data_IF_547969360288
#
_entry.id   IF_547969360288
#
_cell.length_a   1.000
_cell.length_b   1.000
_cell.length_c   1.000
_cell.angle_alpha   90.00
_cell.angle_beta   90.00
_cell.angle_gamma   90.00
#
_symmetry.space_group_name_H-M   'P 1'
#
loop_
_entity.id
_entity.type
_entity.pdbx_description
1 polymer ?
#
# COMPACT_ATOMS: atom_id res chain seq x y z
N UNK A 1 -39.90 -10.16 20.81
CA UNK A 1 -39.38 -9.01 20.81
C UNK A 1 -37.63 -9.58 21.11
N UNK A 2 -36.82 -8.84 19.96
CA UNK A 2 -35.12 -9.04 20.14
C UNK A 2 -34.99 -7.88 21.18
N UNK A 3 -34.18 -7.74 21.94
CA UNK A 3 -33.85 -6.32 22.20
C UNK A 3 -32.84 -5.77 21.90
N UNK A 4 -33.08 -4.47 22.30
CA UNK A 4 -32.41 -3.51 21.39
C UNK A 4 -30.85 -3.14 21.55
N UNK A 5 -29.68 -4.46 21.84
CA UNK A 5 -28.56 -4.57 22.80
C UNK A 5 -27.54 -5.56 22.10
N UNK A 6 -27.70 -5.87 21.10
CA UNK A 6 -26.93 -6.47 19.72
C UNK A 6 -26.04 -5.92 18.57
N UNK A 7 -26.81 -4.16 18.65
CA UNK A 7 -26.45 -3.31 17.54
C UNK A 7 -24.96 -2.50 17.98
N UNK A 8 -24.18 -3.66 18.12
CA UNK A 8 -22.93 -3.00 18.69
C UNK A 8 -22.36 -1.69 17.24
N UNK A 9 -22.57 -0.26 18.00
CA UNK A 9 -21.66 0.88 17.20
C UNK A 9 -21.45 1.10 15.78
N UNK A 10 -22.53 1.33 15.23
CA UNK A 10 -22.55 1.53 13.91
C UNK A 10 -20.94 2.20 13.55
N UNK A 11 -20.30 2.88 14.51
CA UNK A 11 -19.21 4.00 14.37
C UNK A 11 -18.52 3.74 15.67
N UNK A 12 -16.97 3.65 15.70
CA UNK A 12 -16.25 3.57 16.49
C UNK A 12 -16.19 4.51 17.45
N UNK A 13 -16.34 6.00 16.95
CA UNK A 13 -16.56 6.83 17.44
C UNK A 13 -18.13 7.20 17.60
N UNK A 14 -19.11 8.13 19.05
CA UNK A 14 -19.70 7.90 19.25
C UNK A 14 -20.42 9.36 18.63
N UNK A 15 -21.76 9.01 18.06
CA UNK A 15 -22.34 9.92 17.28
C UNK A 15 -22.42 11.52 17.73
N UNK A 16 -22.70 11.62 19.29
CA UNK A 16 -22.47 13.31 20.06
C UNK A 16 -21.04 13.68 19.74
N UNK A 17 -20.35 12.72 20.09
CA UNK A 17 -18.56 13.13 19.90
C UNK A 17 -18.49 13.44 18.41
N UNK A 18 -18.93 12.89 17.34
CA UNK A 18 -18.67 13.10 16.34
C UNK A 18 -19.68 14.97 15.86
N UNK A 19 -20.89 15.28 16.25
CA UNK A 19 -21.16 16.09 16.22
C UNK A 19 -20.45 17.56 17.10
N UNK A 20 -20.00 17.21 18.13
CA UNK A 20 -19.25 18.02 18.67
C UNK A 20 -17.79 18.44 17.76
N UNK A 21 -17.23 17.28 17.44
CA UNK A 21 -16.07 17.35 16.79
C UNK A 21 -16.37 18.19 14.95
N UNK A 22 -17.49 18.20 14.64
CA UNK A 22 -18.07 18.89 13.83
C UNK A 22 -18.02 20.79 13.88
N UNK A 23 -19.08 20.60 15.23
CA UNK A 23 -19.00 21.84 15.70
C UNK A 23 -17.70 22.84 15.61
N UNK A 24 -16.64 21.99 16.37
CA UNK A 24 -15.41 22.68 16.21
C UNK A 24 -14.42 22.63 15.23
N UNK A 25 -14.66 21.64 13.79
CA UNK A 25 -14.23 21.92 13.04
C UNK A 25 -14.79 23.03 12.13
N UNK A 26 -16.22 23.38 12.15
CA UNK A 26 -16.80 24.84 11.46
C UNK A 26 -16.40 25.86 11.94
N UNK A 27 -16.44 25.39 13.04
CA UNK A 27 -15.59 27.01 13.58
C UNK A 27 -14.19 27.64 13.45
N UNK A 28 -13.24 26.21 13.04
CA UNK A 28 -11.99 26.75 12.79
C UNK A 28 -12.26 27.36 11.61
N UNK A 29 -12.92 26.16 10.70
CA UNK A 29 -13.22 27.49 9.27
C UNK A 29 -13.39 28.16 8.74
N UNK A 30 -14.33 28.61 9.60
CA UNK A 30 -14.83 29.86 9.49
C UNK A 30 -13.66 31.25 9.58
N UNK A 31 -12.98 30.84 10.94
CA UNK A 31 -11.80 31.55 11.46
C UNK A 31 -11.04 31.43 10.19
N UNK A 32 -10.67 31.16 9.50
CA UNK A 32 -9.32 31.34 8.35
C UNK A 32 -10.33 31.34 7.10
N UNK A 33 -11.49 31.93 7.17
CA UNK A 33 -12.74 32.66 6.34
C UNK A 33 -13.21 31.42 5.07
N UNK A 34 -13.07 29.77 5.34
CA UNK A 34 -13.66 28.94 4.43
C UNK A 34 -14.90 28.67 5.18
N UNK A 35 -15.95 28.91 4.07
CA UNK A 35 -17.06 28.07 4.60
C UNK A 35 -17.49 27.09 3.83
N UNK A 36 -17.84 26.08 4.66
CA UNK A 36 -17.76 24.59 4.16
C UNK A 36 -19.01 24.26 4.66
N UNK A 37 -20.14 23.41 3.78
CA UNK A 37 -21.20 22.86 4.62
C UNK A 37 -20.66 21.21 4.63
N UNK A 38 -20.21 21.03 5.53
CA UNK A 38 -19.30 19.52 5.92
C UNK A 38 -20.52 18.92 7.07
N UNK A 39 -21.17 20.03 7.82
CA UNK A 39 -22.14 19.44 8.67
C UNK A 39 -23.52 18.80 8.26
N UNK A 40 -24.21 19.79 6.96
CA UNK A 40 -25.07 19.47 6.69
C UNK A 40 -25.36 17.56 6.15
N UNK A 41 -24.43 17.53 5.04
CA UNK A 41 -23.68 16.30 4.77
C UNK A 41 -23.99 15.28 5.36
N UNK A 42 -23.11 15.78 6.18
CA UNK A 42 -22.50 14.44 7.44
C UNK A 42 -23.80 13.86 8.69
N UNK A 43 -24.67 15.01 9.06
CA UNK A 43 -25.98 15.00 9.74
C UNK A 43 -27.56 14.51 8.49
N UNK A 44 -27.39 14.83 7.28
CA UNK A 44 -28.22 13.82 6.92
C UNK A 44 -27.89 12.81 6.94
N UNK A 45 -26.65 12.01 5.93
CA UNK A 45 -26.40 10.83 6.38
C UNK A 45 -26.32 10.22 7.51
N UNK A 46 -25.82 10.67 8.55
CA UNK A 46 -25.74 10.28 10.15
C UNK A 46 -27.48 9.45 10.06
N UNK A 47 -28.49 10.28 10.10
CA UNK A 47 -29.75 9.89 10.00
C UNK A 47 -30.07 8.94 9.21
N UNK A 48 -30.02 8.47 7.96
CA UNK A 48 -30.10 7.34 7.79
C UNK A 48 -29.01 6.21 7.32
N UNK A 49 -28.16 6.79 8.55
CA UNK A 49 -26.66 5.52 8.45
C UNK A 49 -27.44 4.04 8.95
N UNK A 50 -28.35 4.27 10.26
CA UNK A 50 -28.96 3.08 10.59
C UNK A 50 -29.54 2.58 9.56
N UNK A 51 -30.26 3.31 8.62
CA UNK A 51 -31.43 2.36 7.86
C UNK A 51 -30.26 1.60 6.55
N UNK A 52 -29.15 2.07 6.14
CA UNK A 52 -28.65 1.73 5.32
C UNK A 52 -28.04 0.82 5.45
N UNK A 53 -27.41 0.20 6.92
CA UNK A 53 -26.89 -0.77 7.25
C UNK A 53 -27.78 -1.54 7.74
N UNK A 54 -28.96 -1.90 8.34
CA UNK A 54 -29.70 -2.19 8.27
C UNK A 54 -30.40 -3.26 7.28
N UNK A 55 -30.32 -2.29 5.95
CA UNK A 55 -30.55 -3.14 4.55
C UNK A 55 -29.62 -3.67 3.67
N UNK A 56 -28.18 -3.49 4.56
CA UNK A 56 -27.58 -4.20 3.84
C UNK A 56 -27.25 -6.17 4.03
N UNK A 57 -26.90 -7.13 3.50
CA UNK A 57 -26.99 -8.56 3.93
C UNK A 57 -26.24 -8.36 4.99
N UNK A 58 -26.87 -9.81 5.28
CA UNK A 58 -26.76 -10.56 6.95
C UNK A 58 -25.14 -10.95 6.97
N UNK A 59 -24.76 -11.79 5.68
CA UNK A 59 -23.06 -11.79 5.66
C UNK A 59 -22.14 -10.56 5.89
N UNK A 60 -22.53 -9.44 5.19
CA UNK A 60 -22.10 -8.37 4.99
C UNK A 60 -21.59 -7.81 7.09
N UNK A 61 -22.93 -7.51 7.14
CA UNK A 61 -23.10 -6.50 9.10
C UNK A 61 -22.02 -8.34 9.61
N UNK A 62 -22.27 -9.28 9.03
CA UNK A 62 -21.28 -9.87 10.09
C UNK A 62 -19.97 -10.00 10.04
N UNK A 63 -19.29 -9.96 8.87
CA UNK A 63 -18.29 -9.41 8.39
C UNK A 63 -17.97 -8.02 9.13
N UNK A 64 -18.50 -6.93 8.93
CA UNK A 64 -18.49 -5.65 9.60
C UNK A 64 -18.34 -6.08 11.52
N UNK A 65 -19.40 -6.45 11.97
CA UNK A 65 -19.36 -6.64 13.32
C UNK A 65 -17.66 -7.85 13.80
N UNK A 66 -17.59 -8.32 12.90
CA UNK A 66 -16.27 -9.15 13.24
C UNK A 66 -15.15 -8.82 12.59
N UNK A 67 -14.32 -7.70 11.87
CA UNK A 67 -13.57 -7.34 11.11
C UNK A 67 -12.26 -7.59 12.06
N UNK A 68 -12.28 -6.91 13.36
CA UNK A 68 -11.19 -7.42 14.44
C UNK A 68 -10.67 -9.04 13.97
N UNK A 69 -11.73 -10.10 14.56
CA UNK A 69 -11.65 -11.70 14.09
C UNK A 69 -11.05 -11.51 12.23
N UNK A 70 -11.64 -11.19 11.73
CA UNK A 70 -11.13 -11.00 10.01
C UNK A 70 -9.48 -10.74 10.30
N UNK A 71 -9.05 -9.49 10.78
CA UNK A 71 -7.49 -9.00 10.76
C UNK A 71 -6.69 -10.34 11.90
N UNK A 72 -6.97 -10.80 12.66
CA UNK A 72 -6.21 -11.74 13.19
C UNK A 72 -6.40 -13.00 12.40
N UNK A 73 -7.31 -13.45 11.84
CA UNK A 73 -7.55 -14.64 10.54
C UNK A 73 -6.31 -14.36 9.82
N UNK A 74 -6.42 -12.78 8.96
CA UNK A 74 -5.23 -13.27 8.36
C UNK A 74 -4.02 -13.04 8.58
N UNK A 75 -3.27 -12.29 9.44
CA UNK A 75 -2.13 -12.00 10.53
C UNK A 75 -2.06 -13.46 11.12
N UNK A 76 -2.34 -14.28 11.16
CA UNK A 76 -1.99 -16.18 11.53
C UNK A 76 -1.82 -16.22 10.55
N UNK A 77 -2.50 -16.39 9.52
CA UNK A 77 -2.17 -17.56 8.31
C UNK A 77 -1.10 -16.27 7.71
N UNK A 78 -0.56 -15.40 8.34
CA UNK A 78 0.48 -14.87 7.56
C UNK A 78 0.28 -14.10 6.37
N UNK A 79 -1.05 -13.85 5.92
CA UNK A 79 -1.64 -13.26 4.83
C UNK A 79 -1.28 -11.90 4.16
N UNK A 80 -1.21 -11.18 3.54
CA UNK A 80 -0.65 -9.69 2.94
C UNK A 80 -1.60 -9.03 2.28
N UNK A 81 -2.47 -9.70 2.16
CA UNK A 81 -3.39 -8.91 1.50
C UNK A 81 -4.79 -9.58 1.39
N UNK A 82 -5.81 -8.27 2.08
CA UNK A 82 -6.97 -8.64 2.39
C UNK A 82 -7.87 -8.61 1.02
N UNK A 83 -8.81 -8.45 1.85
CA UNK A 83 -9.90 -8.49 0.37
C UNK A 83 -11.24 -7.62 0.89
N UNK A 84 -11.57 -6.35 0.46
CA UNK A 84 -12.83 -4.84 0.63
C UNK A 84 -13.91 -5.93 0.11
N UNK A 85 -15.03 -6.04 0.99
CA UNK A 85 -16.50 -5.89 0.59
C UNK A 85 -16.47 -4.39 0.97
N UNK A 86 -17.88 -3.52 -0.37
CA UNK A 86 -18.85 -2.86 0.55
C UNK A 86 -20.37 -3.28 0.09
N UNK A 87 -21.08 -2.49 0.93
CA UNK A 87 -22.92 -2.54 1.02
C UNK A 87 -23.29 -1.13 1.48
N UNK A 88 -24.11 -0.25 0.85
CA UNK A 88 -24.66 0.88 1.13
C UNK A 88 -23.49 2.07 2.09
N UNK A 89 -22.52 2.05 1.31
CA UNK A 89 -21.62 3.14 1.45
C UNK A 89 -20.27 2.22 2.67
N UNK A 90 -20.99 1.52 3.68
CA UNK A 90 -20.18 1.08 5.03
C UNK A 90 -18.77 0.03 3.51
N UNK A 91 -17.63 0.06 3.99
CA UNK A 91 -16.50 -0.27 3.56
C UNK A 91 -15.79 -1.58 4.76
N UNK A 92 -15.67 -2.42 4.35
CA UNK A 92 -14.89 -3.40 5.25
C UNK A 92 -13.67 -4.52 4.56
N UNK A 93 -12.83 -4.65 5.10
CA UNK A 93 -11.25 -4.70 4.51
C UNK A 93 -11.35 -5.70 5.58
N UNK A 94 -9.65 -6.33 5.44
CA UNK A 94 -9.12 -7.31 6.62
C UNK A 94 -8.03 -6.56 7.79
N UNK A 95 -7.66 -4.89 6.83
CA UNK A 95 -6.70 -4.21 7.80
C UNK A 95 -7.40 -2.69 7.96
N UNK A 96 -8.57 -2.70 7.37
CA UNK A 96 -9.69 -0.97 7.32
C UNK A 96 -10.86 -1.48 7.25
N UNK A 97 -11.69 -0.82 7.48
CA UNK A 97 -13.11 -0.14 7.65
C UNK A 97 -13.32 1.32 7.43
N UNK A 98 -14.31 1.66 6.76
CA UNK A 98 -14.57 2.93 6.69
C UNK A 98 -16.27 3.21 6.46
N UNK A 99 -16.87 4.26 6.32
CA UNK A 99 -17.68 4.64 5.87
C UNK A 99 -17.62 5.72 4.75
N UNK A 100 -18.63 5.68 3.68
CA UNK A 100 -18.22 6.67 2.58
C UNK A 100 -19.83 7.25 2.41
N UNK A 101 -19.62 8.35 2.04
CA UNK A 101 -21.25 9.02 2.14
C UNK A 101 -21.36 9.79 1.19
N UNK A 102 -20.37 9.54 -0.47
CA UNK A 102 -20.94 10.17 -1.79
C UNK A 102 -19.74 11.03 -1.27
N UNK A 103 -19.48 11.71 -0.23
CA UNK A 103 -18.36 13.15 -0.80
C UNK A 103 -17.23 12.94 0.83
N UNK A 104 -17.25 12.36 2.04
CA UNK A 104 -16.40 11.69 2.23
C UNK A 104 -15.98 10.34 2.97
N UNK A 105 -14.77 10.02 3.37
CA UNK A 105 -14.72 9.04 4.50
C UNK A 105 -14.94 8.91 5.88
N UNK A 106 -16.15 8.53 6.74
CA UNK A 106 -16.05 8.85 7.83
C UNK A 106 -15.40 7.55 8.59
N UNK A 107 -14.79 8.18 9.66
CA UNK A 107 -14.47 7.00 10.53
C UNK A 107 -13.55 6.20 10.10
N UNK A 108 -12.26 6.35 9.27
CA UNK A 108 -11.22 5.36 8.76
C UNK A 108 -10.31 4.78 10.26
N UNK A 109 -10.60 3.70 10.10
CA UNK A 109 -10.10 2.54 10.86
C UNK A 109 -9.35 1.66 10.63
N UNK A 110 -8.54 1.78 11.25
CA UNK A 110 -6.96 0.44 11.30
C UNK A 110 -7.61 -0.33 12.07
N UNK A 111 -7.86 -1.41 11.29
CA UNK A 111 -7.90 -3.43 12.28
C UNK A 111 -6.84 -3.44 12.82
N UNK A 112 -6.51 -3.66 14.20
CA UNK A 112 -5.90 -4.55 14.18
C UNK A 112 -6.06 -5.30 15.81
N UNK A 113 -5.62 -6.23 16.99
CA UNK A 113 -6.06 -6.67 17.74
C UNK A 113 -6.70 -5.65 18.72
N UNK A 114 -6.41 -4.25 18.67
CA UNK A 114 -7.70 -3.42 19.28
C UNK A 114 -7.42 -1.80 18.42
N UNK A 115 -8.45 -2.38 17.35
CA UNK A 115 -8.64 -1.17 16.04
C UNK A 115 -8.86 0.43 16.63
N UNK A 116 -8.25 1.28 15.58
CA UNK A 116 -7.87 2.49 16.21
C UNK A 116 -9.09 3.35 14.49
N UNK A 117 -9.56 4.52 15.29
CA UNK A 117 -9.98 5.12 14.33
C UNK A 117 -8.73 6.12 14.03
N UNK A 118 -8.21 6.33 12.67
CA UNK A 118 -7.08 7.43 12.76
C UNK A 118 -8.06 8.67 12.08
N UNK A 119 -8.46 8.98 11.53
CA UNK A 119 -9.90 9.70 11.34
C UNK A 119 -11.10 9.98 11.27
N UNK A 120 -11.38 10.84 12.23
CA UNK A 120 -12.62 10.37 12.10
C UNK A 120 -13.52 11.37 10.71
N UNK A 121 -13.31 11.85 9.90
CA UNK A 121 -13.46 12.37 8.79
C UNK A 121 -12.04 13.12 7.79
N UNK A 122 -12.19 12.28 6.48
CA UNK A 122 -11.65 12.81 5.44
C UNK A 122 -12.64 13.60 4.38
N UNK A 123 -13.00 14.60 4.07
CA UNK A 123 -13.43 15.48 3.37
C UNK A 123 -12.75 15.98 2.30
N UNK A 124 -13.66 15.66 1.35
CA UNK A 124 -12.70 16.54 -0.40
C UNK A 124 -14.04 17.29 -0.86
N UNK A 125 -13.27 19.01 -0.67
CA UNK A 125 -14.10 19.45 -1.22
C UNK A 125 -15.07 19.38 -2.88
N UNK A 126 -16.03 19.31 -3.13
CA UNK A 126 -16.80 19.12 -4.67
C UNK A 126 -16.45 17.70 -4.88
N UNK A 127 -16.22 16.66 -3.75
CA UNK A 127 -15.99 15.43 -4.06
C UNK A 127 -17.99 14.85 -4.47
N UNK A 128 -18.49 15.80 -4.05
CA UNK A 128 -20.08 14.82 -4.82
C UNK A 128 -20.18 14.00 -5.91
N UNK A 129 -21.13 13.41 -5.46
CA UNK A 129 -21.55 12.28 -6.90
C UNK A 129 -20.62 11.71 -7.07
N UNK A 130 -20.16 10.53 -6.08
CA UNK A 130 -18.70 9.65 -7.19
C UNK A 130 -19.42 9.26 -8.50
N UNK A 131 -18.64 9.36 -9.76
CA UNK A 131 -18.99 8.85 -10.82
C UNK A 131 -18.91 7.44 -10.84
N UNK A 132 -18.02 6.72 -10.03
CA UNK A 132 -17.54 5.36 -10.05
C UNK A 132 -17.31 4.86 -8.68
N UNK A 133 -18.00 4.13 -8.28
CA UNK A 133 -17.70 3.19 -6.82
C UNK A 133 -17.42 1.75 -6.79
N UNK A 134 -16.01 1.31 -6.57
CA UNK A 134 -16.46 -0.25 -6.54
C UNK A 134 -15.02 -0.86 -5.54
N UNK A 135 -14.84 -2.08 -5.57
CA UNK A 135 -14.18 -2.81 -5.13
C UNK A 135 -13.19 -4.04 -5.85
N UNK A 136 -12.38 -3.79 -6.18
CA UNK A 136 -11.66 -5.10 -6.87
C UNK A 136 -10.27 -5.72 -6.24
N UNK A 137 -10.80 -6.92 -5.41
CA UNK A 137 -9.59 -7.51 -4.88
C UNK A 137 -9.58 -6.66 -3.15
N UNK A 138 -8.05 -6.47 -2.80
CA UNK A 138 -7.60 -5.21 -1.81
C UNK A 138 -7.92 -4.11 -1.90
N UNK A 139 -8.40 -3.32 -3.16
CA UNK A 139 -8.63 -2.15 -3.38
C UNK A 139 -9.99 -1.74 -3.38
N UNK A 140 -10.31 -0.86 -3.31
CA UNK A 140 -11.23 -0.07 -2.90
C UNK A 140 -11.21 1.58 -3.51
N UNK A 141 -12.06 2.09 -4.72
CA UNK A 141 -11.96 2.89 -5.61
C UNK A 141 -13.63 3.98 -5.48
N UNK A 142 -13.52 4.59 -5.42
CA UNK A 142 -14.24 5.91 -5.93
C UNK A 142 -13.54 6.89 -6.64
N UNK A 143 -14.01 7.37 -7.83
CA UNK A 143 -14.01 8.39 -8.66
C UNK A 143 -14.80 9.34 -8.52
N UNK A 144 -14.64 10.43 -8.38
CA UNK A 144 -15.18 11.93 -8.30
C UNK A 144 -15.22 12.94 -9.49
N UNK A 145 -15.86 14.11 -9.53
CA UNK A 145 -15.48 15.05 -10.72
C UNK A 145 -14.29 15.69 -10.34
N UNK A 146 -13.65 16.08 -9.44
CA UNK A 146 -12.22 16.08 -9.19
C UNK A 146 -11.13 15.91 -8.41
N UNK A 147 -11.27 14.70 -7.67
CA UNK A 147 -10.61 13.86 -7.25
C UNK A 147 -10.92 12.23 -7.46
N UNK A 148 -10.03 11.34 -7.38
CA UNK A 148 -10.15 9.63 -6.65
C UNK A 148 -9.25 9.29 -5.88
N UNK A 149 -10.35 8.37 -4.91
CA UNK A 149 -9.96 8.04 -4.10
C UNK A 149 -9.75 6.31 -4.29
N UNK A 150 -8.64 5.74 -3.93
CA UNK A 150 -8.03 4.29 -3.75
C UNK A 150 -7.69 4.41 -2.60
N UNK A 151 -8.43 3.11 -1.22
CA UNK A 151 -8.01 2.54 -0.43
C UNK A 151 -7.59 1.01 -0.53
N UNK A 152 -6.21 1.13 0.19
CA UNK A 152 -6.07 -0.40 -0.30
C UNK A 152 -5.67 -1.12 1.16
N UNK A 153 -6.22 -2.27 1.28
CA UNK A 153 -6.68 -3.22 2.63
C UNK A 153 -4.92 -4.20 2.46
N UNK A 154 -4.46 -3.20 2.73
CA UNK A 154 -3.05 -4.35 2.81
C UNK A 154 -2.16 -3.88 4.51
N UNK A 155 -0.99 -4.03 4.63
CA UNK A 155 -0.24 -4.00 5.91
C UNK A 155 0.34 -1.87 6.07
N UNK A 156 0.03 -1.40 4.42
CA UNK A 156 0.59 -0.05 4.84
C UNK A 156 -0.86 0.79 4.70
N UNK A 157 -2.22 0.07 4.76
CA UNK A 157 -3.32 0.90 4.93
C UNK A 157 -3.35 2.19 4.36
N UNK A 158 -3.14 2.40 3.11
CA UNK A 158 -3.02 3.25 2.05
C UNK A 158 -4.32 4.13 1.59
N UNK A 159 -4.46 5.00 1.86
CA UNK A 159 -5.44 6.17 1.39
C UNK A 159 -4.29 6.69 0.26
N UNK A 160 -5.18 6.74 -0.81
CA UNK A 160 -4.46 7.98 -1.57
C UNK A 160 -5.83 8.39 -2.31
N UNK A 161 -5.26 10.18 -2.37
CA UNK A 161 -6.33 10.84 -2.96
C UNK A 161 -5.57 11.51 -4.09
N UNK A 162 -6.05 11.14 -5.64
CA UNK A 162 -5.31 11.73 -6.59
C UNK A 162 -6.43 12.59 -7.35
N UNK A 163 -5.86 14.29 -7.40
CA UNK A 163 -6.26 15.33 -8.20
C UNK A 163 -6.58 15.35 -9.18
N UNK A 164 -7.92 15.49 -9.79
CA UNK A 164 -8.20 15.61 -11.02
C UNK A 164 -7.97 16.85 -11.66
N UNK A 165 -8.51 17.88 -10.93
CA UNK A 165 -8.53 19.19 -10.43
C UNK A 165 -8.15 19.68 -9.51
N UNK A 166 -7.85 21.03 -9.40
CA UNK A 166 -7.39 21.36 -7.93
C UNK A 166 -8.62 21.01 -6.72
N UNK A 167 -7.65 21.04 -6.17
CA UNK A 167 -8.95 20.35 -4.92
C UNK A 167 -8.40 20.84 -3.68
N UNK A 168 -9.52 20.83 -2.31
CA UNK A 168 -8.98 21.29 -0.69
C UNK A 168 -9.47 19.64 -0.20
N UNK A 169 -8.55 19.30 0.34
CA UNK A 169 -8.86 17.93 1.85
C UNK A 169 -8.72 18.47 3.21
N UNK A 170 -9.55 17.90 3.99
CA UNK A 170 -9.84 18.12 5.20
C UNK A 170 -10.06 16.90 5.74
N UNK A 171 -8.87 16.62 7.17
CA UNK A 171 -8.11 15.05 7.51
C UNK A 171 -9.07 15.65 9.23
N UNK A 172 -9.65 15.34 9.87
CA UNK A 172 -10.03 15.43 10.84
C UNK A 172 -9.46 14.27 12.17
N UNK A 173 -8.18 14.23 12.55
CA UNK A 173 -7.94 13.00 13.06
C UNK A 173 -8.66 12.33 14.87
N UNK A 174 -8.65 11.39 15.05
CA UNK A 174 -9.25 11.00 15.74
C UNK A 174 -8.81 11.29 17.26
N UNK A 175 -9.77 11.04 18.20
CA UNK A 175 -9.00 11.05 19.73
C UNK A 175 -7.81 10.18 19.79
N UNK A 176 -6.62 11.02 20.57
CA UNK A 176 -5.28 10.57 20.58
C UNK A 176 -4.65 10.19 19.73
N UNK A 177 -4.97 10.58 18.86
CA UNK A 177 -4.22 10.45 17.16
C UNK A 177 -3.38 12.06 17.05
N UNK A 178 -2.45 12.14 16.85
CA UNK A 178 -1.48 13.49 16.71
C UNK A 178 -0.65 13.42 15.06
N UNK A 179 -0.52 14.38 14.64
CA UNK A 179 -0.05 15.32 13.76
C UNK A 179 0.92 16.34 13.92
N UNK A 180 2.20 16.22 13.02
CA UNK A 180 3.33 17.17 13.44
C UNK A 180 3.69 17.19 12.08
N UNK A 181 4.45 18.40 11.50
CA UNK A 181 4.87 18.51 10.16
C UNK A 181 6.22 18.27 10.18
N UNK A 182 6.45 17.47 9.38
CA UNK A 182 8.10 17.02 9.80
C UNK A 182 8.62 17.49 8.67
N UNK A 183 8.22 18.07 7.15
CA UNK A 183 9.14 18.85 6.23
C UNK A 183 7.68 19.30 5.40
N UNK A 184 7.72 20.36 4.22
CA UNK A 184 6.72 21.11 4.12
C UNK A 184 5.51 19.66 3.13
N UNK A 185 6.00 18.67 2.62
CA UNK A 185 4.99 17.77 1.83
C UNK A 185 5.02 16.37 3.08
N UNK A 186 5.59 16.79 4.06
CA UNK A 186 4.68 15.37 5.07
C UNK A 186 4.36 15.75 6.10
N UNK A 187 3.69 15.29 6.73
CA UNK A 187 3.17 15.31 8.21
C UNK A 187 3.26 14.08 8.88
N UNK A 188 3.96 13.82 10.12
CA UNK A 188 4.14 12.40 10.82
C UNK A 188 2.57 12.47 11.90
N UNK A 189 2.03 11.08 11.86
CA UNK A 189 0.90 10.90 12.19
C UNK A 189 1.47 9.80 13.54
N UNK A 190 1.01 10.09 14.68
CA UNK A 190 1.66 9.28 15.95
C UNK A 190 0.37 9.22 16.87
N UNK A 191 0.86 8.71 17.91
CA UNK A 191 -0.39 8.32 19.31
C UNK A 191 -0.21 6.87 19.34
N UNK A 192 -1.50 6.27 19.23
CA UNK A 192 -1.90 4.82 19.07
C UNK A 192 -1.40 4.10 18.05
N UNK A 193 -1.29 4.57 16.93
CA UNK A 193 -0.64 4.60 15.67
C UNK A 193 0.12 5.27 14.79
N UNK A 194 1.30 4.79 14.25
CA UNK A 194 2.25 5.72 13.54
C UNK A 194 2.24 5.38 11.77
N UNK A 195 2.44 7.08 11.60
CA UNK A 195 2.10 6.61 10.03
C UNK A 195 2.47 7.91 9.18
N UNK A 196 2.43 8.42 8.05
CA UNK A 196 2.74 9.59 7.35
C UNK A 196 1.11 9.98 6.50
N UNK A 197 1.17 11.10 6.30
CA UNK A 197 0.63 11.83 5.46
C UNK A 197 1.92 12.50 4.54
N UNK A 198 1.81 11.80 3.11
CA UNK A 198 2.73 12.55 1.87
C UNK A 198 2.03 13.23 1.00
N UNK A 199 2.30 14.65 0.87
CA UNK A 199 2.15 14.97 -0.87
C UNK A 199 3.07 14.80 -1.78
N UNK A 200 2.48 14.59 -2.56
CA UNK A 200 3.49 14.15 -3.64
C UNK A 200 2.97 14.93 -5.10
N UNK A 201 4.06 16.09 -5.35
CA UNK A 201 3.23 16.73 -6.67
C UNK A 201 3.35 18.52 -6.03
N UNK A 202 2.60 18.93 -6.77
CA UNK A 202 2.12 20.33 -6.16
C UNK A 202 1.02 21.05 -5.14
N UNK A 203 1.16 21.79 -4.29
CA UNK A 203 0.50 22.05 -3.48
C UNK A 203 0.91 21.96 -1.71
N UNK A 204 0.13 22.40 -1.56
CA UNK A 204 0.65 22.94 0.67
C UNK A 204 -0.31 21.93 1.33
N UNK A 205 0.64 21.46 2.81
CA UNK A 205 -0.80 20.70 3.73
C UNK A 205 -0.06 21.75 4.91
N UNK A 206 -1.00 21.66 5.98
CA UNK A 206 -0.64 22.58 7.04
C UNK A 206 -1.58 21.33 8.11
N UNK A 207 -1.46 21.47 9.12
CA UNK A 207 -1.57 21.33 11.08
C UNK A 207 -2.28 21.90 11.61
N UNK A 208 -3.60 22.10 12.16
CA UNK A 208 -4.15 23.16 13.08
C UNK A 208 -5.45 22.25 14.00
N UNK A 209 -4.94 22.40 15.16
CA UNK A 209 -6.05 21.76 16.18
C UNK A 209 -6.78 20.88 15.30
N UNK A 210 -6.10 19.22 15.55
CA UNK A 210 -6.33 18.32 15.29
C UNK A 210 -6.77 17.99 13.96
N UNK A 211 -6.67 19.27 12.90
CA UNK A 211 -6.78 18.99 11.56
C UNK A 211 -5.97 19.14 10.72
N UNK A 212 -5.74 18.14 9.64
CA UNK A 212 -5.08 18.44 8.70
C UNK A 212 -5.81 18.70 6.93
N UNK A 213 -5.05 20.00 6.68
CA UNK A 213 -5.32 21.12 5.31
C UNK A 213 -4.67 20.63 4.61
N UNK A 214 -5.21 20.15 3.42
CA UNK A 214 -4.39 20.10 2.29
C UNK A 214 -5.07 21.06 1.07
N UNK A 215 -4.36 21.81 0.64
CA UNK A 215 -4.31 22.28 -1.00
C UNK A 215 -3.67 21.67 -2.15
N UNK A 216 -4.23 20.86 -3.07
CA UNK A 216 -3.24 19.98 -3.98
C UNK A 216 -3.75 20.28 -5.31
N UNK A 217 -2.85 20.81 -6.14
CA UNK A 217 -2.90 21.11 -7.91
C UNK A 217 -3.43 19.83 -8.31
N UNK A 218 -4.16 20.13 -9.48
CA UNK A 218 -4.55 18.63 -10.47
C UNK A 218 -3.24 17.85 -10.87
N UNK A 219 -3.33 16.78 -10.95
CA UNK A 219 -2.62 15.36 -11.30
C UNK A 219 -1.48 15.21 -10.06
N UNK A 220 -1.59 15.75 -8.70
CA UNK A 220 -0.86 15.15 -7.80
C UNK A 220 -1.24 14.51 -6.58
N UNK A 221 -1.07 13.89 -5.94
CA UNK A 221 -1.59 12.97 -4.29
C UNK A 221 -1.35 13.39 -3.24
N UNK A 222 -2.32 13.07 -2.29
CA UNK A 222 -1.82 13.05 -0.67
C UNK A 222 -2.14 11.71 -0.58
N UNK A 223 -1.40 11.18 0.13
CA UNK A 223 -1.21 9.58 0.45
C UNK A 223 -0.96 9.39 2.00
N UNK A 224 -2.00 8.97 3.01
CA UNK A 224 -1.79 8.56 4.19
C UNK A 224 -1.61 6.75 4.17
N UNK A 225 -0.21 6.52 4.68
CA UNK A 225 -0.07 5.26 5.02
C UNK A 225 0.52 4.95 6.29
N UNK A 226 0.28 3.62 6.76
CA UNK A 226 0.43 3.41 8.21
C UNK A 226 2.17 3.28 8.44
N UNK A 227 2.46 2.80 9.33
CA UNK A 227 4.18 2.32 9.68
C UNK A 227 3.37 0.74 10.14
N UNK A 228 3.58 -0.41 9.02
CA UNK A 228 3.33 -1.66 9.34
C UNK A 228 3.42 -2.74 10.64
N UNK A 229 2.59 -3.34 11.64
CA UNK A 229 2.88 -3.92 12.70
C UNK A 229 4.27 -5.20 12.29
N UNK A 230 4.71 -5.32 12.60
CA UNK A 230 5.46 -7.04 12.74
C UNK A 230 4.87 -7.75 11.94
N UNK A 231 4.08 -8.14 12.47
CA UNK A 231 3.30 -9.60 12.79
C UNK A 231 2.22 -9.42 11.14
N UNK A 232 2.10 -8.48 10.98
CA UNK A 232 1.12 -7.87 9.78
C UNK A 232 1.87 -8.19 8.23
N UNK A 233 3.25 -7.75 7.93
CA UNK A 233 3.92 -7.34 7.13
C UNK A 233 5.17 -8.54 6.90
N UNK A 234 6.06 -8.34 5.69
CA UNK A 234 7.55 -8.82 5.66
C UNK A 234 7.98 -7.91 6.69
N UNK A 235 8.30 -8.91 8.14
CA UNK A 235 9.06 -8.56 8.87
C UNK A 235 10.82 -8.51 8.66
N UNK A 236 11.05 -7.56 8.65
CA UNK A 236 12.09 -6.73 7.98
C UNK A 236 13.12 -6.43 9.19
N UNK A 237 14.32 -6.81 9.89
CA UNK A 237 15.59 -5.68 10.84
C UNK A 237 15.32 -4.10 10.41
N UNK A 238 14.86 -3.38 11.50
CA UNK A 238 14.84 -2.58 11.46
C UNK A 238 13.71 -1.26 10.61
N UNK A 239 12.49 -2.09 10.12
CA UNK A 239 11.79 -1.86 9.71
C UNK A 239 10.95 -0.36 9.73
N UNK A 240 10.95 -0.03 11.19
CA UNK A 240 10.67 1.24 11.28
C UNK A 240 11.41 2.47 10.50
N UNK A 241 13.01 2.19 10.65
CA UNK A 241 13.55 3.33 9.88
C UNK A 241 13.51 3.55 8.30
N UNK A 242 13.60 2.17 7.62
CA UNK A 242 13.26 1.46 6.36
C UNK A 242 11.98 2.49 5.75
N UNK A 243 11.11 2.14 6.55
CA UNK A 243 9.59 3.09 6.09
C UNK A 243 9.62 4.56 6.28
N UNK A 244 10.12 5.00 7.53
CA UNK A 244 10.90 6.70 7.67
C UNK A 244 11.57 6.86 6.28
N UNK A 245 12.42 6.47 5.95
CA UNK A 245 12.75 6.15 4.71
C UNK A 245 11.95 6.05 3.35
N UNK A 246 11.27 5.48 3.06
CA UNK A 246 10.38 5.24 2.59
C UNK A 246 9.58 6.16 1.92
N UNK A 247 9.03 7.11 3.28
CA UNK A 247 8.23 8.44 3.32
C UNK A 247 9.17 9.60 2.22
N UNK A 248 10.35 9.60 2.80
CA UNK A 248 11.07 10.57 2.68
C UNK A 248 11.53 10.07 1.07
N UNK A 249 11.89 9.41 0.39
CA UNK A 249 11.76 9.21 -0.80
C UNK A 249 10.84 8.80 -1.60
N UNK A 250 9.93 8.96 -1.45
CA UNK A 250 8.27 9.29 -2.15
C UNK A 250 8.32 10.53 -2.10
N UNK A 251 8.22 11.61 -1.17
CA UNK A 251 8.44 13.05 -1.17
C UNK A 251 9.40 13.44 -2.19
N UNK A 252 10.39 13.09 -2.36
CA UNK A 252 11.42 13.06 -3.47
C UNK A 252 11.37 12.88 -4.82
N UNK A 253 9.70 11.94 -5.09
CA UNK A 253 9.75 11.18 -6.40
C UNK A 253 10.41 9.75 -6.49
N UNK A 254 11.20 9.79 -5.23
CA UNK A 254 12.30 8.50 -5.73
C UNK A 254 11.26 7.04 -5.59
N UNK A 255 10.72 6.74 -4.38
CA UNK A 255 10.07 5.85 -4.24
C UNK A 255 8.58 5.85 -5.46
N UNK A 256 8.60 4.72 -6.22
CA UNK A 256 7.36 5.32 -6.97
C UNK A 256 6.11 4.13 -7.35
N UNK A 257 6.51 2.87 -6.45
CA UNK A 257 5.52 2.07 -6.50
C UNK A 257 5.87 1.28 -4.97
N UNK A 258 5.16 0.28 -4.77
CA UNK A 258 5.35 -0.85 -3.64
C UNK A 258 4.18 -1.97 -4.29
N UNK A 259 5.17 -2.93 -4.21
CA UNK A 259 4.65 -4.30 -4.36
C UNK A 259 3.97 -5.52 -3.87
N UNK A 260 2.97 -6.00 -3.17
CA UNK A 260 3.09 -6.76 -2.22
C UNK A 260 2.79 -8.43 -3.25
N UNK A 261 3.01 -9.34 -2.69
CA UNK A 261 3.09 -10.73 -3.55
C UNK A 261 2.87 -11.47 -2.26
N UNK A 262 1.80 -11.78 -2.08
CA UNK A 262 1.48 -12.53 -0.83
C UNK A 262 1.35 -14.28 -1.28
N UNK A 263 0.55 -14.72 -2.46
CA UNK A 263 0.51 -16.02 -2.50
C UNK A 263 0.85 -15.84 -4.05
N UNK A 264 1.35 -17.18 -4.74
CA UNK A 264 1.00 -17.16 -6.83
C UNK A 264 -0.55 -16.66 -6.78
N UNK A 265 -0.33 -15.50 -7.67
CA UNK A 265 -1.36 -15.10 -8.24
C UNK A 265 -2.32 -14.29 -7.08
N UNK A 266 -1.63 -13.87 -6.42
CA UNK A 266 -1.87 -13.24 -5.61
C UNK A 266 -0.93 -11.85 -5.36
N UNK A 267 -1.28 -10.54 -5.61
CA UNK A 267 -0.77 -9.18 -5.72
C UNK A 267 -0.95 -7.97 -5.40
N UNK A 268 -0.69 -7.41 -4.67
CA UNK A 268 -1.34 -5.74 -4.43
C UNK A 268 -0.21 -4.67 -4.68
N UNK A 269 -1.23 -3.55 -5.57
CA UNK A 269 0.47 -2.42 -6.31
C UNK A 269 0.45 -1.43 -6.06
N UNK A 270 0.63 -0.63 -4.76
CA UNK A 270 0.86 0.66 -4.58
C UNK A 270 1.42 1.96 -5.53
N UNK A 271 1.10 2.74 -6.21
CA UNK A 271 1.80 3.37 -6.81
C UNK A 271 1.94 4.55 -6.63
N UNK A 272 2.86 5.20 -6.23
CA UNK A 272 2.96 6.69 -5.57
C UNK A 272 3.39 7.71 -6.19
N UNK A 273 3.69 7.62 -7.86
CA UNK A 273 3.28 8.53 -8.85
C UNK A 273 2.86 8.08 -10.27
N UNK A 274 3.94 8.62 -11.03
CA UNK A 274 3.65 8.55 -12.76
C UNK A 274 3.87 7.32 -13.15
N UNK A 275 3.78 6.26 -12.19
CA UNK A 275 4.55 4.68 -12.58
C UNK A 275 3.40 3.51 -13.08
N UNK A 276 3.05 3.16 -13.53
CA UNK A 276 2.07 1.96 -13.52
C UNK A 276 2.95 0.42 -13.19
N UNK A 277 2.11 -0.69 -12.92
CA UNK A 277 2.72 -1.76 -12.73
C UNK A 277 1.75 -2.93 -13.08
N UNK A 278 2.37 -3.89 -13.84
CA UNK A 278 1.75 -5.07 -13.50
C UNK A 278 2.65 -6.08 -13.21
N UNK A 279 2.16 -7.51 -12.41
CA UNK A 279 2.51 -8.72 -12.16
C UNK A 279 1.76 -9.96 -13.11
N UNK A 280 2.73 -11.08 -13.11
CA UNK A 280 2.40 -12.18 -13.81
C UNK A 280 3.50 -13.34 -13.38
N UNK A 281 2.52 -14.22 -12.78
CA UNK A 281 3.40 -15.45 -12.42
C UNK A 281 3.50 -16.63 -13.43
N UNK A 282 4.86 -16.94 -13.75
CA UNK A 282 5.11 -17.79 -14.59
C UNK A 282 5.48 -18.82 -13.58
N UNK A 283 6.19 -20.13 -14.10
CA UNK A 283 6.42 -21.39 -13.46
C UNK A 283 7.45 -20.99 -12.46
N UNK A 284 7.87 -20.97 -11.20
CA UNK A 284 8.81 -20.76 -10.73
C UNK A 284 9.49 -19.35 -10.68
N UNK A 285 8.86 -18.25 -11.61
CA UNK A 285 9.60 -16.96 -12.02
C UNK A 285 8.10 -16.04 -11.83
N UNK A 286 8.60 -14.91 -11.40
CA UNK A 286 7.56 -13.78 -11.40
C UNK A 286 8.12 -12.93 -12.43
N UNK A 287 7.09 -11.87 -13.44
CA UNK A 287 7.64 -11.38 -14.36
C UNK A 287 7.00 -9.82 -14.04
N UNK A 288 7.34 -8.98 -13.71
CA UNK A 288 6.86 -7.79 -13.65
C UNK A 288 7.14 -6.75 -14.57
N UNK A 289 5.87 -5.95 -15.40
CA UNK A 289 6.44 -5.29 -16.08
C UNK A 289 6.16 -3.58 -15.56
N UNK A 290 6.87 -2.77 -15.41
CA UNK A 290 7.13 -1.22 -15.18
C UNK A 290 6.96 -0.60 -16.16
N UNK A 291 6.11 0.33 -16.20
CA UNK A 291 5.91 1.77 -17.42
C UNK A 291 5.85 2.69 -16.42
N UNK A 292 6.88 3.75 -17.14
CA UNK A 292 6.51 5.01 -15.89
C UNK A 292 7.96 6.10 -16.65
N UNK A 293 7.51 7.58 -16.39
CA UNK A 293 8.82 8.44 -16.88
C UNK A 293 9.19 9.22 -15.45
N UNK A 294 11.03 9.78 -15.80
CA UNK A 294 11.75 10.28 -14.69
C UNK A 294 12.68 9.14 -14.54
N UNK A 295 13.69 9.68 -13.98
CA UNK A 295 14.89 9.30 -12.98
C UNK A 295 14.99 8.37 -11.78
N UNK A 296 15.82 7.77 -11.82
CA UNK A 296 16.45 7.72 -10.31
C UNK A 296 15.35 6.59 -9.52
N UNK A 297 14.02 5.87 -9.78
CA UNK A 297 13.19 5.56 -8.98
C UNK A 297 13.71 4.16 -8.44
N UNK A 298 13.25 3.94 -7.30
CA UNK A 298 13.37 3.16 -6.25
C UNK A 298 11.35 2.46 -6.68
N UNK A 299 11.42 0.79 -6.39
CA UNK A 299 10.44 -0.01 -6.71
C UNK A 299 10.86 -0.61 -5.14
N UNK A 300 9.55 -1.32 -4.24
CA UNK A 300 9.79 -2.21 -3.22
C UNK A 300 8.90 -3.06 -3.75
N UNK A 301 9.36 -4.28 -3.45
CA UNK A 301 8.50 -5.52 -3.83
C UNK A 301 8.45 -6.45 -2.37
N UNK A 302 7.90 -6.47 -1.47
CA UNK A 302 7.37 -7.17 -0.45
C UNK A 302 7.27 -8.43 -0.82
N UNK A 303 7.91 -9.78 -0.74
CA UNK A 303 7.67 -11.01 -0.89
C UNK A 303 7.19 -12.47 0.07
N UNK A 304 6.15 -12.74 0.15
CA UNK A 304 5.79 -13.62 0.79
C UNK A 304 6.68 -15.05 0.95
N UNK A 305 7.44 -15.85 1.77
CA UNK A 305 7.20 -17.24 1.79
C UNK A 305 6.82 -18.11 0.97
N UNK A 306 5.56 -17.70 0.74
CA UNK A 306 4.15 -18.67 0.46
C UNK A 306 4.62 -18.72 -1.15
N UNK A 307 5.27 -17.82 -2.10
CA UNK A 307 5.63 -17.69 -3.34
C UNK A 307 6.93 -18.36 -3.28
N UNK A 308 8.35 -17.78 -2.76
CA UNK A 308 9.22 -18.48 -3.02
C UNK A 308 10.40 -18.62 -1.18
N UNK A 309 10.02 -19.74 -0.89
CA UNK A 309 10.56 -20.47 -0.31
C UNK A 309 12.02 -20.33 -0.45
N UNK A 310 12.65 -19.37 -0.22
CA UNK A 310 13.97 -18.83 -0.68
C UNK A 310 14.54 -17.84 0.41
N UNK A 311 15.90 -17.87 0.65
CA UNK A 311 16.60 -16.75 1.19
C UNK A 311 17.60 -16.12 0.19
N UNK A 312 17.41 -16.51 -1.30
CA UNK A 312 18.18 -16.22 -2.45
C UNK A 312 17.49 -15.98 -3.87
N UNK A 313 17.49 -14.50 -4.28
CA UNK A 313 16.62 -14.88 -5.22
C UNK A 313 18.26 -13.84 -6.20
N UNK A 314 17.14 -14.64 -7.54
CA UNK A 314 18.08 -13.86 -8.97
C UNK A 314 17.03 -12.59 -9.34
N UNK A 315 17.42 -11.17 -9.44
CA UNK A 315 16.81 -10.13 -10.03
C UNK A 315 17.51 -10.21 -11.18
N UNK A 316 16.19 -10.01 -12.04
CA UNK A 316 16.66 -9.20 -14.12
C UNK A 316 15.92 -8.24 -13.82
N UNK A 317 16.82 -6.99 -14.57
CA UNK A 317 15.77 -6.01 -15.44
C UNK A 317 16.33 -6.22 -17.33
N UNK A 318 15.45 -6.26 -17.90
CA UNK A 318 15.25 -6.52 -19.43
C UNK A 318 16.33 -7.88 -19.40
N UNK A 319 16.39 -8.76 -18.93
CA UNK A 319 17.30 -9.84 -19.24
C UNK A 319 18.21 -10.02 -18.60
N UNK A 320 18.95 -8.65 -18.27
CA UNK A 320 20.40 -8.41 -17.69
C UNK A 320 19.97 -8.83 -15.92
N UNK A 321 21.31 -9.31 -15.23
CA UNK A 321 21.08 -9.80 -13.76
C UNK A 321 21.52 -8.41 -13.34
N UNK A 322 20.51 -7.75 -12.30
CA UNK A 322 21.36 -6.48 -11.87
C UNK A 322 22.55 -6.90 -10.29
N UNK A 323 22.76 -6.09 -10.35
CA UNK A 323 24.04 -6.26 -9.17
C UNK A 323 23.64 -6.34 -8.25
N UNK A 324 23.74 -7.15 -6.68
CA UNK A 324 23.27 -6.69 -5.75
C UNK A 324 24.30 -5.92 -4.49
N UNK A 325 23.79 -5.06 -3.63
CA UNK A 325 24.01 -4.19 -3.14
C UNK A 325 23.59 -3.84 -1.86
N UNK A 326 24.20 -2.97 -0.92
CA UNK A 326 23.12 -2.94 0.46
C UNK A 326 21.96 -2.03 0.52
N UNK A 327 20.95 -2.50 1.41
CA UNK A 327 19.88 -1.70 1.39
C UNK A 327 20.40 0.17 1.55
N UNK A 328 21.05 0.54 2.54
CA UNK A 328 21.27 1.74 2.67
C UNK A 328 21.90 2.54 1.21
N UNK A 329 22.98 1.78 0.79
CA UNK A 329 23.40 2.24 -0.53
C UNK A 329 22.46 2.04 -1.49
N UNK A 330 21.14 1.75 -1.42
CA UNK A 330 20.44 1.39 -2.70
C UNK A 330 19.67 2.97 -3.16
N UNK A 331 19.07 3.01 -1.22
CA UNK A 331 18.44 3.84 -1.00
C UNK A 331 18.81 5.34 -1.30
N UNK A 332 20.56 5.49 -1.53
CA UNK A 332 20.92 6.57 -1.68
C UNK A 332 21.82 7.01 -3.41
N UNK A 333 21.33 5.50 -3.76
CA UNK A 333 22.42 5.33 -4.60
C UNK A 333 21.61 6.67 -6.36
N UNK A 334 22.88 7.20 -6.59
CA UNK A 334 22.41 7.94 -7.57
C UNK A 334 23.34 7.36 -9.23
N UNK A 335 23.02 7.75 -10.28
CA UNK A 335 23.76 7.01 -11.35
C UNK A 335 23.41 6.23 -12.44
N UNK A 336 23.99 6.22 -13.38
CA UNK A 336 23.15 5.13 -14.79
C UNK A 336 22.74 3.85 -14.31
N UNK A 337 23.72 3.41 -13.69
CA UNK A 337 23.47 1.70 -13.63
C UNK A 337 22.32 1.25 -12.17
N UNK A 338 21.80 0.20 -13.02
CA UNK A 338 20.94 -0.66 -11.81
C UNK A 338 21.14 -1.68 -11.20
N UNK A 339 20.25 -1.52 -10.07
CA UNK A 339 21.05 -2.44 -8.91
C UNK A 339 20.08 -3.14 -7.93
N UNK A 340 19.58 -3.80 -7.50
CA UNK A 340 18.89 -4.07 -6.45
C UNK A 340 19.39 -4.65 -4.84
N UNK A 341 18.77 -4.51 -4.17
CA UNK A 341 18.91 -5.00 -2.76
C UNK A 341 17.51 -5.80 -1.97
N UNK A 342 18.19 -7.22 -1.55
CA UNK A 342 17.50 -7.92 -0.78
C UNK A 342 17.49 -7.94 0.83
N UNK A 343 16.54 -7.66 1.54
CA UNK A 343 16.51 -8.02 2.90
C UNK A 343 15.87 -9.35 3.19
N UNK A 344 16.16 -10.25 4.02
CA UNK A 344 15.72 -11.39 4.73
C UNK A 344 14.67 -10.92 5.62
N UNK A 345 13.65 -10.69 5.81
CA UNK A 345 12.33 -10.70 6.63
C UNK A 345 12.57 -12.30 7.19
N UNK A 346 11.53 -12.63 8.80
CA UNK A 346 11.13 -13.67 8.69
C UNK A 346 9.98 -14.79 8.19
N UNK A 347 9.48 -14.06 7.28
CA UNK A 347 8.30 -14.48 6.55
C UNK A 347 8.49 -14.36 5.28
N UNK A 348 9.37 -13.83 4.72
CA UNK A 348 9.80 -13.26 3.30
C UNK A 348 10.73 -12.06 3.05
N UNK A 349 10.55 -11.70 2.00
CA UNK A 349 11.72 -11.40 1.55
C UNK A 349 11.14 -9.36 1.02
N UNK A 350 11.96 -8.63 1.49
CA UNK A 350 11.99 -7.14 0.62
C UNK A 350 13.14 -6.89 0.11
N UNK A 351 12.39 -6.53 -1.41
CA UNK A 351 13.67 -6.49 -2.32
C UNK A 351 12.73 -4.93 -3.00
N UNK A 352 14.67 -4.24 -2.97
CA UNK A 352 14.65 -2.98 -3.94
C UNK A 352 14.72 -2.94 -4.92
N UNK A 353 14.53 -2.37 -6.30
CA UNK A 353 15.06 -2.16 -6.93
C UNK A 353 14.92 -0.60 -7.85
N UNK A 354 16.39 -0.22 -8.30
CA UNK A 354 16.81 0.90 -8.14
C UNK A 354 16.75 0.66 -10.01
N UNK A 355 15.88 1.97 -10.66
CA UNK A 355 15.69 2.12 -12.34
C UNK A 355 16.28 3.31 -12.04
N UNK A 356 17.42 3.80 -12.76
CA UNK A 356 18.38 4.88 -13.27
C UNK A 356 17.40 5.93 -14.22
N UNK A 357 16.92 4.99 -15.25
CA UNK A 357 15.72 6.06 -15.99
C UNK A 357 14.71 5.10 -16.37
N UNK A 358 13.85 6.11 -15.87
CA UNK A 358 11.97 4.92 -16.22
C UNK A 358 11.66 5.17 -17.34
N UNK A 359 11.34 3.90 -18.17
CA UNK A 359 10.38 3.82 -19.47
C UNK A 359 9.70 2.38 -19.32
N UNK A 360 9.08 2.00 -20.24
CA UNK A 360 8.87 0.06 -20.02
C UNK A 360 10.29 -0.90 -19.89
N UNK A 361 9.92 -1.37 -18.53
CA UNK A 361 10.94 -2.35 -18.39
C UNK A 361 10.37 -3.79 -17.31
N UNK A 362 10.92 -4.62 -18.17
CA UNK A 362 10.70 -6.14 -17.35
C UNK A 362 11.50 -6.99 -16.13
N UNK A 363 11.32 -6.62 -15.24
CA UNK A 363 11.93 -7.40 -14.10
C UNK A 363 11.19 -8.54 -13.44
N UNK A 364 12.39 -9.56 -13.64
CA UNK A 364 12.12 -10.77 -13.69
C UNK A 364 12.70 -11.45 -11.99
N UNK A 365 12.06 -11.97 -11.41
CA UNK A 365 12.20 -12.51 -10.26
C UNK A 365 11.72 -13.86 -10.06
N UNK A 366 13.24 -14.69 -9.63
CA UNK A 366 12.86 -16.08 -9.10
C UNK A 366 14.00 -16.50 -8.37
N UNK A 367 13.90 -17.98 -7.57
CA UNK A 367 14.36 -18.47 -6.62
C UNK A 367 16.16 -18.21 -6.88
N UNK A 368 17.20 -18.20 -6.85
CA UNK A 368 18.23 -19.06 -7.01
C UNK A 368 18.85 -20.24 -6.26
N UNK A 369 18.94 -20.75 -7.89
CA UNK A 369 19.29 -22.77 -8.15
C UNK A 369 20.39 -22.64 -8.33
N UNK A 370 21.58 -22.76 -6.95
CA UNK A 370 22.64 -22.99 -6.98
C UNK A 370 22.74 -24.52 -8.13
N UNK A 371 24.06 -24.26 -9.44
CA UNK A 371 23.96 -24.93 -10.64
C UNK A 371 24.42 -26.15 -9.62
N UNK A 372 24.04 -27.79 -9.65
CA UNK A 372 24.74 -28.64 -8.57
C UNK A 372 25.61 -29.00 -10.38
N UNK A 373 27.02 -28.93 -9.80
CA UNK A 373 28.34 -29.28 -10.48
C UNK A 373 27.92 -30.75 -10.29
N UNK A 374 27.68 -31.51 -11.74
CA UNK A 374 27.13 -33.54 -11.66
C UNK A 374 28.94 -33.10 -11.15
N UNK A 375 29.51 -33.94 -10.23
CA UNK A 375 30.74 -34.46 -10.24
C UNK A 375 31.10 -35.07 -11.16
N UNK A 376 32.06 -35.25 -12.08
CA UNK A 376 32.74 -36.25 -13.35
C UNK A 376 31.90 -36.10 -14.85
N UNK A 377 31.08 -34.88 -14.96
CA UNK A 377 30.58 -34.79 -16.40
C UNK A 377 31.36 -34.28 -17.44
N UNK A 378 32.72 -33.39 -16.44
CA UNK A 378 33.54 -32.41 -17.37
C UNK A 378 34.97 -33.80 -17.84
N UNK A 379 35.01 -34.46 -16.30
CA UNK A 379 36.35 -35.58 -16.82
C UNK A 379 35.34 -36.91 -17.76
N UNK A 380 34.31 -36.95 -17.83
CA UNK A 380 33.52 -38.03 -19.03
C UNK A 380 33.52 -37.19 -20.25
N UNK A 381 33.45 -36.15 -20.82
CA UNK A 381 34.01 -35.32 -21.87
C UNK A 381 35.62 -35.61 -22.24
N UNK A 382 36.17 -34.98 -21.45
CA UNK A 382 37.72 -35.82 -21.81
C UNK A 382 38.19 -36.66 -21.98
N UNK A 383 37.58 -38.09 -21.19
CA UNK A 383 37.94 -39.32 -21.19
C UNK A 383 37.53 -39.62 -22.89
N UNK A 384 36.16 -39.23 -23.23
CA UNK A 384 35.56 -39.30 -24.39
C UNK A 384 36.43 -38.80 -25.52
N UNK A 385 36.79 -37.86 -25.31
CA UNK A 385 37.61 -36.75 -26.67
C UNK A 385 39.32 -37.38 -26.36
N UNK A 386 39.64 -38.38 -25.55
CA UNK A 386 41.16 -39.11 -25.39
C UNK A 386 40.89 -40.35 -26.06
N UNK A 387 40.26 -40.77 -25.52
CA UNK A 387 39.38 -42.33 -25.93
C UNK A 387 39.47 -41.76 -27.82
N UNK A 388 38.46 -41.39 -28.27
CA UNK A 388 38.68 -40.90 -29.64
C UNK A 388 39.63 -40.69 -30.33
N UNK A 389 40.69 -39.47 -29.94
CA UNK A 389 41.90 -39.72 -30.25
C UNK A 389 42.62 -40.91 -30.25
N UNK A 390 43.13 -41.47 -29.55
CA UNK A 390 43.45 -42.79 -29.10
C UNK A 390 43.08 -43.99 -30.18
N UNK A 391 42.05 -44.09 -30.28
CA UNK A 391 41.24 -44.60 -31.70
C UNK A 391 40.97 -43.98 -33.55
N UNK A 392 41.70 -43.46 -33.23
CA UNK A 392 41.90 -42.17 -34.56
C UNK A 392 43.75 -42.41 -34.63
N UNK A 393 44.07 -42.42 -33.59
CA UNK A 393 45.68 -42.97 -33.92
C UNK A 393 45.83 -44.19 -34.53
N UNK A 394 45.30 -45.35 -33.19
CA UNK A 394 45.24 -46.86 -33.51
C UNK A 394 44.92 -46.96 -35.08
N UNK A 395 43.73 -45.97 -35.27
CA UNK A 395 43.24 -46.50 -37.36
C UNK A 395 43.63 -45.61 -38.02
N UNK A 396 44.84 -44.98 -37.51
CA UNK A 396 45.96 -44.45 -38.87
C UNK A 396 46.91 -45.24 -39.16
N UNK A 397 47.39 -46.27 -37.93
CA UNK A 397 48.41 -46.83 -37.92
C UNK A 397 48.28 -48.61 -38.23
N UNK A 398 47.04 -49.20 -38.75
CA UNK A 398 46.93 -49.89 -39.98
C UNK A 398 46.53 -49.18 -41.18
#
# INVERSE_FOLDING_TARGET
MISSSCLGKLFFIDESELKKRLDELESELEEIGKKIKIREDIEEWIKNAEKKFNETSKIFRKKWNNATSGYLLIVNKQRFIGKIETENGYVVGNFVRFIFNDSSIIDYTILREESITVFDLIHIEGFEGAMDIRSVGSVWFALGKNAMIEVHDNPVRLIKITSIDNCSITFLLSTDINANKTSPKIIEISGEVNGSLVLTGEGSIRVQNNTICANISKSSNIMFLIHPELNATIAIPKQALYEKTFIRAMEKGKLCARLIIDMVNSSDVMEFGNTTLSCKFEKNKIKIQVNGTGEEKILVIDLSHKVFNTTKLVVKLDNKELSLISYDALLNLTGEEPACAIMNGSNGLQVLIYIPRFSSHFIEIYPYIAKKKIPGFDASIIMCIAFLLMLGRYLRKR
#
